data_IF_463009933291
#
_entry.id   IF_463009933291
#
_cell.length_a   1.000
_cell.length_b   1.000
_cell.length_c   1.000
_cell.angle_alpha   90.00
_cell.angle_beta   90.00
_cell.angle_gamma   90.00
#
_symmetry.space_group_name_H-M   'P 1'
#
loop_
_entity.id
_entity.type
_entity.pdbx_description
1 polymer ?
#
# COMPACT_ATOMS: atom_id res chain seq x y z
N UNK A 1 27.54 19.36 14.15
CA UNK A 1 26.64 19.43 13.13
C UNK A 1 25.21 19.40 12.58
N UNK A 2 24.57 20.41 12.16
CA UNK A 2 22.95 19.84 11.79
C UNK A 2 22.57 19.01 11.11
N UNK A 3 22.36 17.27 11.64
CA UNK A 3 22.03 16.85 10.00
C UNK A 3 20.53 17.32 9.51
N UNK A 4 21.37 18.25 8.11
CA UNK A 4 20.66 18.53 7.32
C UNK A 4 19.56 17.47 7.22
N UNK A 5 17.75 17.74 7.40
CA UNK A 5 16.62 16.31 7.66
C UNK A 5 16.40 16.36 5.55
N UNK A 6 16.46 15.35 5.41
CA UNK A 6 16.59 14.98 3.76
C UNK A 6 15.08 14.66 3.75
N UNK A 7 14.34 15.43 2.93
CA UNK A 7 12.71 15.20 2.60
C UNK A 7 12.45 14.65 1.08
N UNK A 8 11.68 13.62 1.52
CA UNK A 8 11.08 13.00 0.09
C UNK A 8 9.61 13.65 0.26
N UNK A 9 9.02 12.92 -1.31
CA UNK A 9 7.46 13.44 -1.62
C UNK A 9 7.26 12.71 -1.86
N UNK A 10 5.73 11.87 -1.01
CA UNK A 10 4.81 11.05 -1.78
C UNK A 10 3.52 11.27 -1.50
N UNK A 11 2.83 10.20 -2.86
CA UNK A 11 1.92 10.47 -3.79
C UNK A 11 1.31 8.87 -3.14
N UNK A 12 -0.13 9.00 -2.60
CA UNK A 12 -0.93 8.05 -3.13
C UNK A 12 -2.59 7.97 -3.60
N UNK A 13 -2.39 7.46 -5.19
CA UNK A 13 -3.31 7.39 -5.69
C UNK A 13 -4.55 6.32 -5.06
N UNK A 14 -5.46 6.65 -4.58
CA UNK A 14 -6.59 6.54 -4.83
C UNK A 14 -7.96 6.46 -5.48
N UNK A 15 -8.67 5.19 -5.78
CA UNK A 15 -9.67 5.29 -6.59
C UNK A 15 -10.52 6.29 -5.78
N UNK A 16 -10.82 6.45 -4.85
CA UNK A 16 -11.80 7.99 -4.46
C UNK A 16 -10.74 9.52 -3.69
N UNK A 17 -10.23 9.15 -4.53
CA UNK A 17 -8.70 10.21 -3.86
C UNK A 17 -7.69 10.18 -3.93
N UNK A 18 -6.45 11.21 -4.25
CA UNK A 18 -5.13 11.49 -4.47
C UNK A 18 -4.82 12.27 -3.00
N UNK A 19 -3.91 11.64 -2.39
CA UNK A 19 -3.09 12.32 -1.43
C UNK A 19 -1.69 12.81 -1.36
N UNK A 20 -0.90 13.50 -0.77
CA UNK A 20 0.12 13.82 -0.87
C UNK A 20 0.81 14.67 0.01
N UNK A 21 1.92 14.40 0.34
CA UNK A 21 2.66 15.26 1.38
C UNK A 21 4.39 14.95 1.37
N UNK A 22 4.68 16.57 1.85
CA UNK A 22 6.63 15.99 2.12
C UNK A 22 6.35 14.96 3.58
N UNK A 23 7.65 14.20 3.21
CA UNK A 23 8.49 13.25 4.45
C UNK A 23 9.46 13.51 4.69
N UNK A 24 9.89 13.99 6.19
CA UNK A 24 10.43 13.32 6.63
C UNK A 24 11.43 11.88 6.75
N UNK A 25 12.88 11.83 5.96
CA UNK A 25 12.97 10.36 5.96
C UNK A 25 13.44 10.14 6.75
N UNK A 26 14.46 10.78 7.68
CA UNK A 26 14.97 9.82 8.52
C UNK A 26 14.01 9.63 10.14
N UNK A 27 12.79 9.90 10.40
CA UNK A 27 12.23 9.92 10.99
C UNK A 27 10.46 9.03 10.52
N UNK A 28 10.18 9.11 8.69
CA UNK A 28 9.01 8.34 8.51
C UNK A 28 7.78 9.20 9.04
N UNK A 29 7.78 10.53 9.13
CA UNK A 29 6.65 11.62 9.72
C UNK A 29 6.67 12.43 8.25
N UNK A 30 5.04 12.59 8.27
CA UNK A 30 4.93 13.98 7.39
C UNK A 30 5.63 15.41 7.60
N UNK A 31 6.60 16.16 6.62
CA UNK A 31 6.74 17.33 7.35
C UNK A 31 6.05 18.42 7.12
N UNK A 32 4.82 17.90 6.48
CA UNK A 32 3.80 19.15 6.38
C UNK A 32 2.34 18.44 6.43
N UNK A 33 1.22 18.97 6.40
CA UNK A 33 -0.08 19.28 6.38
C UNK A 33 -0.25 18.54 4.97
N UNK A 34 -0.87 16.82 4.91
CA UNK A 34 -1.58 16.02 3.48
C UNK A 34 -2.91 16.62 3.29
N UNK A 35 -2.54 17.04 1.56
CA UNK A 35 -3.02 17.20 1.00
C UNK A 35 -4.11 16.24 0.31
N UNK A 36 -4.82 16.13 -0.11
CA UNK A 36 -6.37 15.43 -0.68
C UNK A 36 -7.10 16.13 -1.56
N UNK A 37 -7.33 15.50 -2.48
CA UNK A 37 -7.88 15.75 -4.02
C UNK A 37 -8.69 15.12 -4.12
N UNK A 38 -10.05 14.82 -4.40
CA UNK A 38 -10.86 13.78 -5.12
C UNK A 38 -10.06 13.32 -6.50
N UNK A 39 -10.20 11.89 -6.56
CA UNK A 39 -10.10 11.15 -8.07
C UNK A 39 -10.99 11.67 -9.04
N UNK A 40 -10.19 12.21 -10.21
CA UNK A 40 -10.94 12.96 -11.18
C UNK A 40 -11.76 11.69 -12.04
N UNK A 41 -12.81 11.87 -12.50
CA UNK A 41 -13.82 10.84 -13.21
C UNK A 41 -14.11 11.66 -14.78
N UNK A 42 -13.64 11.02 -15.30
CA UNK A 42 -13.05 9.79 -15.66
C UNK A 42 -11.43 9.89 -15.18
N UNK A 43 -10.92 8.64 -14.42
CA UNK A 43 -9.81 8.55 -13.43
C UNK A 43 -8.73 8.45 -14.77
N UNK A 44 -8.93 8.78 -16.03
CA UNK A 44 -7.54 8.61 -17.15
C UNK A 44 -6.24 8.70 -16.59
N UNK A 45 -5.63 8.54 -17.38
CA UNK A 45 -3.75 8.49 -16.69
C UNK A 45 -3.49 10.07 -16.54
N UNK A 46 -4.04 10.86 -17.89
CA UNK A 46 -3.68 12.32 -17.72
C UNK A 46 -4.20 12.90 -16.99
N UNK A 47 -5.89 12.71 -16.79
CA UNK A 47 -6.22 13.59 -15.54
C UNK A 47 -5.59 13.42 -14.23
N UNK A 48 -5.18 12.26 -13.71
CA UNK A 48 -4.70 11.73 -12.26
C UNK A 48 -3.23 12.55 -12.22
N UNK A 49 -2.51 12.41 -13.48
CA UNK A 49 -1.14 13.21 -13.80
C UNK A 49 -1.15 14.39 -12.93
N UNK A 50 -2.35 15.27 -14.10
CA UNK A 50 -2.64 16.28 -13.60
C UNK A 50 -2.95 16.94 -12.01
N UNK A 51 -3.67 16.17 -12.02
CA UNK A 51 -4.34 15.72 -10.07
C UNK A 51 -2.86 16.10 -9.18
N UNK A 52 -1.61 15.07 -9.44
CA UNK A 52 -0.22 14.69 -9.08
C UNK A 52 0.18 16.03 -9.17
N UNK A 53 0.16 16.65 -10.59
CA UNK A 53 1.12 18.06 -10.81
C UNK A 53 0.60 19.15 -9.78
N UNK A 54 -0.91 19.15 -9.59
CA UNK A 54 -1.82 20.16 -8.78
C UNK A 54 -0.75 20.28 -7.16
N UNK A 55 -0.94 18.87 -6.75
CA UNK A 55 -0.30 18.19 -5.35
C UNK A 55 1.14 18.84 -5.20
N UNK A 56 1.68 18.50 -6.25
CA UNK A 56 3.16 18.56 -6.32
C UNK A 56 3.74 20.44 -6.49
N UNK A 57 2.73 20.95 -7.06
CA UNK A 57 3.03 22.38 -7.22
C UNK A 57 2.60 23.48 -5.61
N UNK A 58 1.42 23.02 -5.51
CA UNK A 58 0.78 23.75 -4.00
C UNK A 58 1.60 23.62 -2.98
N UNK A 59 2.72 22.36 -2.94
CA UNK A 59 3.57 22.31 -2.32
C UNK A 59 5.00 23.26 -2.59
N UNK A 60 5.25 23.52 -3.65
CA UNK A 60 6.12 24.24 -4.76
C UNK A 60 7.37 22.99 -4.70
N UNK A 61 6.84 21.54 -4.46
CA UNK A 61 8.10 20.64 -4.77
C UNK A 61 8.65 20.52 -5.78
N UNK A 62 9.63 20.78 -6.09
CA UNK A 62 10.74 20.53 -7.41
C UNK A 62 11.61 19.12 -7.67
N UNK A 63 11.78 18.49 -6.64
CA UNK A 63 12.83 17.16 -6.50
C UNK A 63 11.72 15.95 -7.15
N UNK A 64 12.42 14.80 -7.46
CA UNK A 64 11.62 13.76 -7.69
C UNK A 64 10.42 12.92 -6.82
N UNK A 65 9.84 12.51 -6.66
CA UNK A 65 8.67 12.00 -5.90
C UNK A 65 8.23 10.31 -5.82
N UNK A 66 7.85 9.69 -5.07
CA UNK A 66 6.73 9.02 -5.35
C UNK A 66 5.38 8.55 -5.20
N UNK A 67 5.00 7.66 -6.01
CA UNK A 67 3.78 7.93 -5.99
C UNK A 67 3.35 6.14 -6.29
N UNK A 68 2.40 5.60 -5.02
CA UNK A 68 1.82 4.17 -5.47
C UNK A 68 0.56 4.35 -6.16
N UNK A 69 0.21 3.16 -6.86
CA UNK A 69 -0.74 3.06 -7.13
C UNK A 69 -1.58 1.84 -7.02
N UNK A 70 -3.04 1.56 -7.06
CA UNK A 70 -3.83 0.30 -6.86
C UNK A 70 -3.51 -0.97 -7.90
N UNK A 71 -2.56 -0.84 -8.28
CA UNK A 71 -2.33 -2.12 -9.36
C UNK A 71 -0.66 -2.61 -9.18
N UNK A 72 -0.55 -3.60 -9.76
CA UNK A 72 0.68 -4.26 -10.57
C UNK A 72 1.19 -3.30 -10.97
N UNK A 73 2.44 -3.19 -10.91
CA UNK A 73 3.42 -1.81 -11.51
C UNK A 73 5.14 -2.80 -11.63
N UNK A 74 4.85 -2.70 -12.98
CA UNK A 74 6.42 -3.24 -13.61
C UNK A 74 6.97 -2.15 -14.52
N UNK A 75 8.16 -1.72 -13.70
CA UNK A 75 9.11 -0.75 -14.61
C UNK A 75 8.83 0.39 -14.79
N UNK A 76 7.49 0.42 -14.11
CA UNK A 76 6.85 1.57 -14.57
C UNK A 76 5.84 1.99 -15.39
N UNK A 77 5.39 0.78 -15.31
CA UNK A 77 3.99 0.32 -16.06
C UNK A 77 2.78 -0.21 -15.55
N UNK A 78 1.90 0.28 -15.39
CA UNK A 78 0.52 -0.76 -14.76
C UNK A 78 0.14 -1.91 -15.60
N UNK A 79 -0.20 -2.65 -14.75
CA UNK A 79 -1.00 -4.51 -15.67
C UNK A 79 -1.70 -4.26 -15.71
N UNK A 80 -2.17 -3.74 -14.18
CA UNK A 80 -3.93 -4.26 -14.32
C UNK A 80 -4.18 -2.51 -14.31
N UNK A 81 -5.76 -3.18 -13.59
CA UNK A 81 -6.76 -1.57 -13.26
C UNK A 81 -7.75 -2.06 -12.28
N UNK A 82 -7.83 -1.83 -11.15
CA UNK A 82 -8.53 -1.90 -10.25
C UNK A 82 -9.11 -0.89 -9.53
N UNK A 83 -10.13 -0.83 -9.44
CA UNK A 83 -10.94 0.93 -8.89
C UNK A 83 -10.78 2.14 -9.77
N UNK A 84 -10.03 2.39 -11.08
CA UNK A 84 -9.38 2.89 -11.74
C UNK A 84 -9.97 2.78 -13.29
N UNK A 85 -10.11 3.98 -14.31
CA UNK A 85 -10.23 3.75 -16.06
C UNK A 85 -9.25 2.47 -16.19
N UNK A 86 -10.07 1.57 -17.43
CA UNK A 86 -9.10 0.76 -17.71
C UNK A 86 -8.20 0.86 -19.07
N UNK A 87 -8.27 2.18 -19.30
CA UNK A 87 -6.89 3.13 -20.00
C UNK A 87 -5.41 3.04 -19.18
N UNK A 88 -5.68 2.53 -18.10
CA UNK A 88 -4.10 2.69 -17.17
C UNK A 88 -3.51 0.30 -17.19
N UNK A 89 -4.50 -0.19 -17.90
CA UNK A 89 -4.04 -1.00 -18.47
C UNK A 89 -2.92 -1.10 -19.17
N UNK A 90 -1.83 -1.87 -19.20
CA UNK A 90 -0.27 -1.50 -19.58
C UNK A 90 -0.19 0.54 -20.33
N UNK A 91 -0.35 0.87 -19.52
CA UNK A 91 0.16 2.07 -19.61
C UNK A 91 1.37 2.45 -19.04
N UNK A 92 2.22 3.35 -20.07
CA UNK A 92 3.88 3.51 -18.89
C UNK A 92 3.31 5.09 -18.65
N UNK A 93 3.11 4.59 -17.37
CA UNK A 93 2.72 5.32 -16.36
C UNK A 93 3.22 6.23 -15.47
N UNK A 94 4.94 5.97 -15.45
CA UNK A 94 6.10 6.85 -14.47
C UNK A 94 5.98 7.64 -16.42
N UNK A 95 5.79 7.49 -17.40
CA UNK A 95 6.49 8.70 -18.44
C UNK A 95 5.17 9.32 -18.44
N UNK A 96 3.59 9.20 -18.44
CA UNK A 96 2.65 9.86 -18.09
C UNK A 96 2.81 11.09 -16.91
N UNK A 97 3.31 10.62 -15.69
CA UNK A 97 3.66 10.96 -14.66
C UNK A 97 5.13 12.29 -15.09
N UNK A 98 5.49 11.80 -15.30
CA UNK A 98 7.06 12.58 -15.81
C UNK A 98 6.63 13.73 -16.70
N UNK A 99 6.05 13.16 -18.12
CA UNK A 99 5.47 14.08 -18.78
C UNK A 99 4.22 15.19 -18.50
N UNK A 100 3.74 15.13 -17.51
CA UNK A 100 2.64 15.91 -16.93
C UNK A 100 3.11 16.78 -15.67
N UNK A 101 4.21 16.38 -15.17
CA UNK A 101 4.52 16.84 -13.79
C UNK A 101 6.00 17.68 -13.86
N UNK A 102 6.46 17.37 -14.82
CA UNK A 102 8.43 17.62 -15.25
C UNK A 102 9.08 17.38 -14.25
N UNK A 103 8.72 16.09 -13.37
CA UNK A 103 9.31 15.80 -12.28
C UNK A 103 9.59 13.80 -12.43
N UNK A 104 11.08 13.18 -12.09
CA UNK A 104 11.47 11.77 -12.00
C UNK A 104 10.02 11.41 -11.00
N UNK A 105 9.67 10.29 -11.58
CA UNK A 105 8.77 9.37 -10.15
C UNK A 105 9.12 7.59 -10.18
N UNK A 106 8.91 7.20 -9.14
CA UNK A 106 8.88 5.63 -9.04
C UNK A 106 6.91 5.48 -8.41
N UNK A 107 7.16 4.40 -9.21
CA UNK A 107 5.89 4.25 -9.52
C UNK A 107 5.74 2.94 -8.57
N UNK A 108 4.87 2.49 -7.60
CA UNK A 108 4.66 1.60 -6.89
C UNK A 108 3.52 1.17 -6.32
N UNK A 109 3.48 -0.36 -6.49
CA UNK A 109 2.27 -1.13 -5.43
C UNK A 109 1.71 0.04 -4.41
N UNK A 110 0.26 -0.32 -3.66
CA UNK A 110 0.01 0.65 -2.61
C UNK A 110 0.39 -0.17 -1.62
N UNK A 111 0.59 -1.38 -1.63
CA UNK A 111 0.17 -2.02 -0.21
C UNK A 111 2.19 -2.81 -0.54
N UNK A 112 3.14 -2.64 -1.90
CA UNK A 112 4.50 -2.62 -1.35
C UNK A 112 4.74 -1.35 -0.63
N UNK A 113 4.28 -0.59 -1.02
CA UNK A 113 4.91 1.10 -0.43
C UNK A 113 4.68 1.23 1.40
N UNK A 114 3.16 0.35 1.45
CA UNK A 114 2.75 0.22 2.74
C UNK A 114 4.10 -0.78 3.23
N UNK A 115 4.16 -1.80 3.38
CA UNK A 115 4.95 -2.75 3.48
C UNK A 115 6.41 -2.20 3.61
N UNK A 116 7.25 -1.49 2.54
CA UNK A 116 8.56 -0.83 2.47
C UNK A 116 8.36 0.22 4.34
N UNK A 117 7.50 0.92 4.42
CA UNK A 117 6.97 2.64 5.02
C UNK A 117 7.29 1.56 6.59
N UNK A 118 6.08 0.19 7.25
CA UNK A 118 5.76 -0.40 7.69
C UNK A 118 7.19 -1.29 8.69
N UNK A 119 8.29 -1.40 7.67
CA UNK A 119 9.36 -2.16 8.60
C UNK A 119 10.44 -1.00 8.64
N UNK A 120 10.56 0.15 7.58
CA UNK A 120 11.13 1.10 8.20
C UNK A 120 11.02 2.13 9.36
N UNK A 121 10.12 1.93 9.47
CA UNK A 121 9.52 2.98 10.88
C UNK A 121 7.87 2.31 11.64
N UNK A 122 7.55 1.61 11.30
CA UNK A 122 5.91 0.81 11.70
C UNK A 122 6.06 -0.48 12.80
N UNK A 123 5.17 -0.41 12.31
CA UNK A 123 5.15 -2.12 13.40
C UNK A 123 6.34 -3.57 13.27
N UNK A 124 6.99 -3.57 12.16
CA UNK A 124 7.74 -4.22 11.54
C UNK A 124 8.94 -4.37 12.63
N UNK A 125 9.43 -2.97 12.54
CA UNK A 125 10.54 -2.61 13.49
C UNK A 125 11.94 -3.39 12.84
N UNK A 126 13.09 -3.15 12.78
CA UNK A 126 14.43 -3.60 12.31
C UNK A 126 14.22 -5.58 12.53
N UNK A 127 13.58 -5.96 12.26
CA UNK A 127 13.09 -7.52 12.01
C UNK A 127 13.67 -7.77 11.15
N UNK A 128 14.86 -8.93 10.87
CA UNK A 128 15.21 -9.96 10.45
C UNK A 128 14.93 -10.84 9.78
N UNK A 129 14.72 -11.26 8.31
CA UNK A 129 13.37 -12.48 8.05
C UNK A 129 12.57 -11.95 6.86
N UNK A 130 11.42 -12.63 6.93
CA UNK A 130 10.51 -12.84 6.49
C UNK A 130 9.39 -12.17 7.10
N UNK A 131 8.60 -10.98 6.50
CA UNK A 131 7.51 -9.80 6.70
C UNK A 131 7.08 -9.91 5.89
N UNK A 132 5.57 -10.34 6.12
CA UNK A 132 4.22 -10.22 5.53
C UNK A 132 3.50 -8.75 5.65
N UNK A 133 3.22 -8.05 5.11
CA UNK A 133 2.16 -7.28 5.06
C UNK A 133 1.01 -7.54 4.40
N UNK A 134 -0.47 -7.45 5.12
CA UNK A 134 -1.58 -7.92 4.54
C UNK A 134 -2.79 -6.37 4.99
N UNK A 135 -3.10 -5.97 3.76
CA UNK A 135 -3.67 -4.53 3.81
C UNK A 135 -5.53 -5.38 3.52
N UNK A 136 -6.33 -5.18 4.30
CA UNK A 136 -7.89 -5.64 4.46
C UNK A 136 -8.21 -4.62 4.48
N UNK A 137 -8.90 -4.65 2.95
CA UNK A 137 -10.36 -3.44 2.63
C UNK A 137 -11.13 -3.85 1.72
N UNK A 138 -11.16 -3.04 0.52
CA UNK A 138 -11.99 -3.82 -0.65
C UNK A 138 -11.10 -4.55 -0.78
N UNK A 139 -9.94 -5.37 -1.16
CA UNK A 139 -9.76 -6.60 -1.28
C UNK A 139 -8.36 -6.50 -0.12
N UNK A 140 -7.62 -7.53 -0.56
CA UNK A 140 -6.47 -7.82 0.18
C UNK A 140 -5.20 -7.27 -0.71
N UNK A 141 -4.88 -6.76 -0.71
CA UNK A 141 -3.34 -6.05 -1.02
C UNK A 141 -1.93 -7.27 -0.11
N UNK A 142 -0.98 -7.21 -0.49
CA UNK A 142 0.10 -7.89 0.14
C UNK A 142 1.34 -7.71 -0.26
N UNK A 143 2.43 -7.19 0.66
CA UNK A 143 3.53 -7.39 0.83
C UNK A 143 4.77 -7.74 0.92
N UNK A 144 6.07 -8.08 0.39
CA UNK A 144 6.47 -9.47 1.25
C UNK A 144 7.80 -8.92 1.43
N UNK A 145 8.35 -8.30 2.14
CA UNK A 145 9.89 -8.31 2.86
C UNK A 145 10.43 -8.84 2.97
N UNK A 146 12.20 -9.32 2.72
CA UNK A 146 12.50 -10.58 2.50
C UNK A 146 13.78 -9.68 3.44
N UNK A 147 14.51 -10.08 4.41
CA UNK A 147 15.90 -9.36 5.10
C UNK A 147 15.77 -7.48 4.75
N UNK A 148 14.66 -6.65 4.87
CA UNK A 148 14.76 -5.36 4.29
C UNK A 148 14.16 -5.10 3.19
N UNK A 149 14.37 -6.15 2.42
CA UNK A 149 14.17 -6.00 0.78
C UNK A 149 12.51 -6.43 0.09
N UNK A 150 11.94 -5.30 -0.36
CA UNK A 150 10.82 -5.93 -1.14
C UNK A 150 10.68 -7.04 -2.11
N UNK A 151 9.89 -7.94 -1.93
CA UNK A 151 9.54 -8.37 -3.64
C UNK A 151 8.58 -7.89 -3.36
N UNK A 152 8.35 -7.43 -5.10
CA UNK A 152 7.68 -6.70 -5.39
C UNK A 152 5.83 -7.29 -6.54
N UNK A 153 5.02 -6.86 -5.90
CA UNK A 153 3.76 -7.04 -6.92
C UNK A 153 3.43 -8.66 -6.22
N UNK A 154 3.69 -8.82 -5.03
CA UNK A 154 3.17 -9.64 -4.40
C UNK A 154 1.66 -10.14 -4.32
N UNK A 155 1.09 -10.34 -4.93
CA UNK A 155 -0.79 -10.51 -5.40
C UNK A 155 -1.24 -11.86 -4.43
N UNK A 156 -0.46 -11.98 -2.88
CA UNK A 156 -1.24 -13.30 -2.65
C UNK A 156 -2.51 -13.08 -1.82
N UNK A 157 -3.44 -11.66 -1.90
CA UNK A 157 -5.29 -11.82 -2.05
C UNK A 157 -5.74 -12.60 -2.79
N UNK A 158 -4.79 -12.74 -3.82
CA UNK A 158 -5.80 -13.24 -5.13
C UNK A 158 -5.40 -15.06 -5.15
N UNK A 159 -4.94 -15.23 -4.46
CA UNK A 159 -4.03 -16.94 -4.38
C UNK A 159 -5.44 -17.82 -4.32
N UNK A 160 -5.73 -19.37 -5.06
CA UNK A 160 -7.07 -19.78 -4.88
C UNK A 160 -7.16 -20.94 -3.92
N UNK A 161 -8.06 -20.25 -3.33
CA UNK A 161 -8.09 -21.10 -1.98
C UNK A 161 -9.63 -21.76 -2.46
N UNK A 162 -9.88 -23.13 -1.77
CA UNK A 162 -11.10 -24.13 -1.80
C UNK A 162 -11.74 -23.41 -3.31
N UNK A 163 -11.30 -23.25 -4.21
CA UNK A 163 -11.65 -22.81 -5.22
C UNK A 163 -12.58 -21.60 -5.47
N UNK A 164 -11.72 -20.50 -4.73
CA UNK A 164 -11.89 -18.90 -5.03
C UNK A 164 -10.81 -18.42 -4.57
N UNK A 165 -11.08 -16.96 -5.44
CA UNK A 165 -10.44 -16.09 -5.47
C UNK A 165 -10.02 -15.47 -3.79
N UNK A 166 -9.13 -16.02 -2.84
CA UNK A 166 -9.14 -15.47 -1.28
C UNK A 166 -9.71 -14.29 -0.97
N UNK A 167 -9.53 -13.29 -1.82
CA UNK A 167 -10.24 -11.69 -1.15
C UNK A 167 -11.45 -12.13 -1.35
N UNK A 168 -11.99 -12.91 -2.32
CA UNK A 168 -13.65 -13.03 -2.21
C UNK A 168 -14.32 -13.01 -1.59
N UNK A 169 -13.28 -13.65 -0.07
CA UNK A 169 -14.07 -14.25 1.02
C UNK A 169 -13.78 -13.93 2.23
N UNK A 170 -12.03 -13.05 2.10
CA UNK A 170 -11.45 -13.12 3.09
C UNK A 170 -11.70 -11.65 3.19
N UNK A 171 -11.63 -10.81 2.26
CA UNK A 171 -11.69 -8.95 2.58
C UNK A 171 -12.27 -8.45 3.47
N UNK A 172 -11.86 -7.27 4.00
CA UNK A 172 -13.16 -6.85 4.88
C UNK A 172 -14.51 -5.93 4.11
N UNK A 173 -14.34 -6.07 3.04
CA UNK A 173 -16.06 -5.91 2.22
C UNK A 173 -16.07 -7.09 1.80
N UNK A 174 -15.58 -8.38 1.86
CA UNK A 174 -16.73 -9.58 1.77
C UNK A 174 -17.40 -9.71 3.26
N UNK A 175 -16.20 -9.58 4.30
CA UNK A 175 -17.22 -9.49 5.54
C UNK A 175 -18.26 -8.97 5.60
N UNK A 176 -18.53 -7.62 5.51
CA UNK A 176 -19.46 -6.47 5.30
C UNK A 176 -20.83 -7.79 4.11
N UNK A 177 -19.96 -7.70 2.96
CA UNK A 177 -21.15 -8.00 2.14
C UNK A 177 -22.03 -8.83 2.50
N UNK A 178 -21.60 -10.33 3.26
CA UNK A 178 -22.24 -11.41 3.56
C UNK A 178 -22.82 -11.13 5.20
N UNK A 179 -22.59 -10.22 5.77
CA UNK A 179 -23.13 -9.75 7.20
C UNK A 179 -22.57 -10.22 8.08
N UNK A 180 -21.34 -10.53 8.02
CA UNK A 180 -20.69 -11.20 8.44
C UNK A 180 -20.15 -11.18 10.17
N UNK A 181 -20.18 -11.77 11.27
CA UNK A 181 -19.18 -11.23 12.84
C UNK A 181 -18.31 -11.19 12.61
N UNK A 182 -17.29 -10.69 13.63
CA UNK A 182 -16.19 -11.13 13.62
C UNK A 182 -15.69 -12.35 13.71
N UNK A 183 -16.11 -13.50 14.48
CA UNK A 183 -15.90 -14.87 15.14
C UNK A 183 -15.91 -15.69 13.43
N UNK A 184 -16.91 -15.42 12.62
CA UNK A 184 -16.94 -16.17 11.45
C UNK A 184 -16.18 -15.15 10.08
N UNK A 185 -15.49 -14.43 10.38
CA UNK A 185 -14.81 -13.67 9.56
C UNK A 185 -13.39 -14.04 10.27
N UNK A 186 -13.32 -14.48 11.24
CA UNK A 186 -12.10 -14.88 11.77
C UNK A 186 -11.72 -16.23 11.29
N UNK A 187 -12.34 -16.73 11.37
CA UNK A 187 -12.22 -18.18 10.62
C UNK A 187 -11.99 -18.40 9.56
N UNK A 188 -12.33 -17.59 8.26
CA UNK A 188 -12.13 -17.23 6.79
C UNK A 188 -10.65 -16.75 7.07
N UNK A 189 -10.21 -15.86 8.04
CA UNK A 189 -8.74 -15.11 7.85
C UNK A 189 -8.16 -15.99 8.37
N UNK A 190 -8.03 -16.86 8.93
CA UNK A 190 -7.83 -18.13 9.86
C UNK A 190 -7.46 -19.14 8.48
N UNK A 191 -8.23 -19.55 7.76
CA UNK A 191 -7.90 -20.41 6.57
C UNK A 191 -7.22 -19.54 5.36
N UNK A 192 -7.18 -18.06 5.23
CA UNK A 192 -6.30 -17.43 4.48
C UNK A 192 -4.93 -17.05 5.09
N UNK A 193 -4.90 -16.82 6.40
CA UNK A 193 -3.81 -16.49 6.51
C UNK A 193 -2.59 -17.97 6.85
N UNK A 194 -3.11 -19.09 7.14
CA UNK A 194 -2.94 -20.56 6.93
C UNK A 194 -2.10 -20.90 5.79
N UNK A 195 -3.01 -20.72 4.44
CA UNK A 195 -2.47 -21.19 3.23
C UNK A 195 -1.64 -20.36 3.03
N UNK A 196 -1.00 -18.83 3.32
CA UNK A 196 0.13 -18.15 2.97
C UNK A 196 0.98 -18.17 4.06
N UNK A 197 0.89 -18.81 5.34
CA UNK A 197 2.34 -19.15 6.01
C UNK A 197 2.50 -20.24 5.48
N UNK A 198 2.11 -21.53 5.02
CA UNK A 198 2.65 -22.65 4.29
C UNK A 198 2.95 -22.36 2.87
N UNK A 199 3.13 -21.00 2.54
CA UNK A 199 3.63 -21.02 1.03
C UNK A 199 5.48 -19.83 1.21
N UNK A 200 4.98 -18.99 2.58
CA UNK A 200 6.06 -17.90 2.69
C UNK A 200 6.80 -18.33 4.09
N UNK A 201 6.02 -19.26 5.20
CA UNK A 201 6.79 -18.65 6.38
C UNK A 201 7.16 -17.59 7.02
N UNK A 202 6.78 -16.68 6.97
CA UNK A 202 6.98 -15.41 7.41
C UNK A 202 7.32 -15.52 8.89
N UNK A 203 8.30 -14.84 9.56
CA UNK A 203 8.88 -14.32 10.57
C UNK A 203 7.60 -13.40 11.85
N UNK A 204 6.58 -12.69 10.59
CA UNK A 204 5.56 -11.61 11.07
C UNK A 204 4.50 -11.25 10.17
N UNK A 205 3.22 -11.35 10.90
CA UNK A 205 2.25 -11.02 10.14
C UNK A 205 2.05 -9.13 10.63
N UNK A 206 2.04 -8.44 9.63
CA UNK A 206 1.48 -7.22 9.60
C UNK A 206 0.43 -7.17 8.99
N UNK A 207 -0.91 -6.13 10.00
CA UNK A 207 -2.38 -5.95 9.13
C UNK A 207 -2.44 -4.99 9.13
N UNK A 208 -2.16 -4.14 8.04
CA UNK A 208 -3.30 -2.72 7.37
C UNK A 208 -4.46 -2.56 7.17
N UNK A 209 -4.41 -1.62 6.57
CA UNK A 209 -6.29 -1.49 5.59
C UNK A 209 -6.88 -1.05 6.95
N UNK A 210 -8.28 -0.45 6.25
CA UNK A 210 -9.42 -0.14 7.37
C UNK A 210 -9.50 -0.44 8.62
N UNK A 211 -9.51 -1.74 8.74
CA UNK A 211 -10.06 -2.99 9.79
C UNK A 211 -9.01 -2.93 10.78
N UNK A 212 -7.66 -2.89 10.25
CA UNK A 212 -6.39 -2.70 10.96
C UNK A 212 -7.31 -1.65 12.65
N UNK A 213 -7.68 -0.80 12.34
CA UNK A 213 -8.05 0.15 13.44
C UNK A 213 -9.10 -1.19 14.46
N UNK A 214 -9.72 -1.69 14.08
CA UNK A 214 -10.61 -2.56 14.60
C UNK A 214 -9.83 -3.94 15.31
N UNK A 215 -8.39 -4.30 14.99
CA UNK A 215 -7.61 -5.30 15.49
C UNK A 215 -7.72 -5.94 16.68
N UNK A 216 -7.94 -5.81 18.18
CA UNK A 216 -8.52 -6.59 18.95
C UNK A 216 -9.49 -6.43 19.20
N UNK A 217 -10.78 -6.63 17.79
CA UNK A 217 -11.96 -6.63 17.70
C UNK A 217 -12.16 -8.63 17.20
N UNK A 218 -11.40 -8.35 16.25
CA UNK A 218 -11.30 -10.06 15.25
C UNK A 218 -10.18 -10.51 15.67
N UNK A 219 -9.13 -10.10 16.04
CA UNK A 219 -7.63 -10.84 15.68
C UNK A 219 -7.88 -12.11 17.07
N UNK A 220 -8.55 -11.90 18.13
CA UNK A 220 -8.53 -13.16 18.83
C UNK A 220 -9.52 -14.30 18.34
N UNK A 221 -10.03 -14.12 17.17
CA UNK A 221 -10.78 -15.16 16.18
C UNK A 221 -9.67 -16.09 15.06
N UNK A 222 -8.33 -15.16 15.12
CA UNK A 222 -7.36 -15.72 14.40
C UNK A 222 -6.89 -16.41 14.93
N UNK A 223 -6.14 -17.73 14.17
CA UNK A 223 -5.23 -18.25 14.65
C UNK A 223 -4.31 -18.92 13.63
N UNK A 224 -3.25 -18.11 14.12
CA UNK A 224 -1.45 -18.08 12.93
C UNK A 224 -0.53 -18.80 13.94
N UNK A 225 0.51 -19.69 13.04
CA UNK A 225 1.78 -19.89 13.81
C UNK A 225 2.72 -18.63 13.81
N UNK A 226 2.54 -17.63 13.10
CA UNK A 226 3.52 -16.61 12.81
C UNK A 226 2.70 -15.06 13.73
N UNK A 227 3.34 -14.95 14.83
CA UNK A 227 3.17 -13.51 15.13
C UNK A 227 2.15 -12.66 14.62
N UNK A 228 1.34 -11.92 14.65
CA UNK A 228 0.23 -10.49 14.03
C UNK A 228 0.30 -10.20 14.69
N UNK A 229 0.45 -8.62 14.13
CA UNK A 229 0.28 -6.90 14.62
C UNK A 229 -0.19 -6.06 13.45
N UNK A 230 -1.03 -5.20 14.41
CA UNK A 230 -1.92 -4.25 13.31
C UNK A 230 -0.13 -2.90 13.13
N UNK A 231 -0.45 -2.77 12.03
CA UNK A 231 0.21 -1.60 11.13
C UNK A 231 0.11 -0.32 12.21
N UNK A 232 0.93 0.20 12.38
CA UNK A 232 1.31 1.46 12.79
C UNK A 232 1.05 3.14 12.13
N UNK A 233 1.56 2.80 10.92
CA UNK A 233 1.56 4.19 9.83
C UNK A 233 0.01 4.67 9.32
N UNK A 234 -0.92 3.74 8.96
CA UNK A 234 -1.84 3.60 9.39
C UNK A 234 -2.38 4.37 7.84
N UNK A 235 -3.23 5.18 7.21
CA UNK A 235 -3.09 5.89 6.51
C UNK A 235 -2.15 6.76 5.75
N UNK A 236 -0.90 6.65 6.22
CA UNK A 236 0.03 7.43 5.92
C UNK A 236 1.33 6.70 5.37
N UNK A 237 1.14 5.29 5.51
CA UNK A 237 2.25 4.43 4.88
C UNK A 237 2.11 4.52 3.85
N UNK A 238 1.45 4.27 2.27
CA UNK A 238 1.80 4.62 0.95
C UNK A 238 2.93 5.88 0.79
N UNK A 239 1.77 6.61 1.30
CA UNK A 239 2.81 8.68 1.14
C UNK A 239 4.37 7.81 1.75
N UNK A 240 4.07 8.01 2.63
CA UNK A 240 6.15 7.03 3.45
C UNK A 240 6.73 6.16 2.78
N UNK A 241 6.09 4.96 2.15
CA UNK A 241 6.71 4.08 1.41
C UNK A 241 6.75 4.68 0.25
N UNK A 242 6.52 5.39 -0.20
CA UNK A 242 6.66 6.05 -1.85
C UNK A 242 7.67 7.26 -1.45
N UNK A 243 7.17 7.92 -1.27
CA UNK A 243 8.53 9.00 -0.68
C UNK A 243 9.98 8.05 -0.50
N UNK A 244 10.37 7.52 0.22
CA UNK A 244 11.24 6.32 0.40
C UNK A 244 12.03 5.67 -0.28
N UNK A 245 10.81 4.84 -1.36
CA UNK A 245 11.13 4.24 -2.45
C UNK A 245 11.89 5.06 -3.61
N UNK A 246 11.26 6.33 -3.48
CA UNK A 246 11.51 7.26 -4.96
C UNK A 246 12.98 8.39 -4.30
N UNK A 247 14.24 8.10 -3.19
CA UNK A 247 15.11 8.45 -2.75
C UNK A 247 15.71 7.38 -2.53
N UNK A 248 15.79 6.18 -2.89
CA UNK A 248 16.55 5.03 -3.38
C UNK A 248 17.35 4.87 -4.04
#
# INVERSE_FOLDING_TARGET
VSKKHEHGFGIDIGGSGIKGAPVDLATGRLAGERVRIPTPQPSTPEAVAATVAEILDDFGWKGSFGCTFPAVVQHGVTRTAANVDDSWVDCDAASVLRKVTGRDTVLVNDADAAGVAEVEFGAAGAKSGVVLLATLGTGIGTAVIAHGRLVPNTELGHVELDGYDAETRAADSARERDGLGWEEWGERLTRYFRHVENLLWPDLIVVGGGVSKKFDKWSPYVSTRTPMVPAKLLNEAGIIGAALLAHR
#
